data_IF_052644311574
#
_entry.id   IF_052644311574
#
_cell.length_a   1.000
_cell.length_b   1.000
_cell.length_c   1.000
_cell.angle_alpha   90.00
_cell.angle_beta   90.00
_cell.angle_gamma   90.00
#
_symmetry.space_group_name_H-M   'P 1'
#
loop_
_entity.id
_entity.type
_entity.pdbx_description
1 polymer ?
#
# COMPACT_ATOMS: atom_id res chain seq x y z
N UNK A 1 29.53 3.21 13.76
CA UNK A 1 29.11 3.60 13.49
C UNK A 1 27.83 2.51 14.40
N UNK A 2 26.83 3.22 15.35
CA UNK A 2 25.94 2.48 15.87
C UNK A 2 24.61 2.00 14.67
N UNK A 3 24.19 0.75 15.40
CA UNK A 3 22.85 0.59 14.37
C UNK A 3 22.44 2.04 13.80
N UNK A 4 21.29 2.36 15.33
CA UNK A 4 20.34 3.51 14.48
C UNK A 4 20.83 4.38 13.71
N UNK A 5 22.16 4.73 13.98
CA UNK A 5 22.91 5.86 13.09
C UNK A 5 23.04 5.08 11.44
N UNK A 6 23.79 4.08 11.24
CA UNK A 6 23.63 3.42 10.15
C UNK A 6 21.82 3.65 9.60
N UNK A 7 20.94 3.02 10.39
CA UNK A 7 19.63 2.76 10.20
C UNK A 7 18.54 4.27 9.74
N UNK A 8 18.99 5.35 10.23
CA UNK A 8 18.41 6.66 9.96
C UNK A 8 19.01 7.53 9.03
N UNK A 9 20.39 7.39 8.43
CA UNK A 9 21.25 8.04 8.02
C UNK A 9 21.59 7.05 6.59
N UNK A 10 22.48 6.20 6.41
CA UNK A 10 22.70 5.81 5.05
C UNK A 10 21.57 4.83 4.12
N UNK A 11 21.54 3.83 5.56
CA UNK A 11 20.44 2.64 4.83
C UNK A 11 19.13 3.60 4.16
N UNK A 12 18.57 4.83 5.32
CA UNK A 12 17.09 5.35 4.77
C UNK A 12 17.48 6.09 4.10
N UNK A 13 18.71 7.22 3.53
CA UNK A 13 19.02 7.61 2.43
C UNK A 13 19.17 6.84 0.75
N UNK A 14 19.31 5.78 1.08
CA UNK A 14 19.37 4.75 -0.16
C UNK A 14 18.13 4.27 -0.48
N UNK A 15 17.51 4.11 0.75
CA UNK A 15 15.88 3.35 0.25
C UNK A 15 15.08 4.21 0.15
N UNK A 16 15.09 5.79 0.42
CA UNK A 16 14.38 6.87 -0.49
C UNK A 16 14.52 7.13 -1.69
N UNK A 17 16.03 7.17 -1.86
CA UNK A 17 16.73 6.78 -3.18
C UNK A 17 15.87 5.81 -4.23
N UNK A 18 16.03 4.77 -4.11
CA UNK A 18 15.54 3.77 -4.83
C UNK A 18 14.22 3.91 -4.53
N UNK A 19 13.24 3.83 -3.71
CA UNK A 19 11.85 4.26 -3.99
C UNK A 19 11.37 5.41 -4.65
N UNK A 20 11.92 6.35 -4.63
CA UNK A 20 11.74 7.69 -5.82
C UNK A 20 12.31 7.14 -6.97
N UNK A 21 13.53 6.77 -7.31
CA UNK A 21 13.60 6.11 -8.60
C UNK A 21 13.30 5.20 -9.40
N UNK A 22 12.60 4.18 -8.48
CA UNK A 22 11.65 3.24 -8.40
C UNK A 22 10.26 3.42 -9.16
N UNK A 23 9.95 4.14 -8.42
CA UNK A 23 8.39 4.87 -8.44
C UNK A 23 8.17 5.58 -10.08
N UNK A 24 9.31 6.44 -9.93
CA UNK A 24 9.42 7.50 -11.32
C UNK A 24 9.66 6.45 -12.38
N UNK A 25 10.58 5.69 -12.32
CA UNK A 25 11.08 4.52 -13.64
C UNK A 25 9.58 3.76 -14.01
N UNK A 26 8.84 2.80 -12.89
CA UNK A 26 7.17 2.49 -13.43
C UNK A 26 6.49 3.30 -14.15
N UNK A 27 6.02 4.45 -13.45
CA UNK A 27 5.11 5.43 -14.14
C UNK A 27 5.47 5.68 -15.27
N UNK A 28 6.87 5.72 -15.70
CA UNK A 28 7.53 6.66 -16.81
C UNK A 28 7.19 4.94 -18.23
N UNK A 29 7.44 3.76 -17.41
CA UNK A 29 7.41 2.96 -18.26
C UNK A 29 6.19 2.11 -19.02
N UNK A 30 5.71 2.87 -17.39
CA UNK A 30 3.91 2.24 -17.49
C UNK A 30 3.05 3.13 -19.04
N UNK A 31 3.88 4.38 -18.91
CA UNK A 31 2.96 5.37 -20.14
C UNK A 31 3.91 5.56 -21.50
N UNK A 32 5.13 4.64 -21.37
CA UNK A 32 6.34 4.80 -22.79
C UNK A 32 5.89 3.30 -22.96
N UNK A 33 5.45 2.23 -22.65
CA UNK A 33 4.66 0.73 -23.20
C UNK A 33 3.86 1.48 -24.56
N UNK A 34 4.35 1.03 -25.33
CA UNK A 34 3.52 1.37 -26.83
C UNK A 34 2.17 0.39 -26.78
N UNK A 35 1.23 1.56 -27.04
CA UNK A 35 -0.49 0.68 -26.57
C UNK A 35 -0.53 1.17 -28.25
N UNK A 36 -0.82 -0.05 -28.97
CA UNK A 36 -1.95 0.23 -29.90
C UNK A 36 -3.15 0.65 -29.54
N UNK A 37 -3.53 2.04 -30.04
CA UNK A 37 -4.47 3.25 -30.10
C UNK A 37 -5.48 2.54 -30.56
N UNK A 38 -6.53 2.19 -29.93
CA UNK A 38 -7.87 1.94 -30.59
C UNK A 38 -8.01 3.14 -31.71
N UNK A 39 -8.20 2.36 -32.82
CA UNK A 39 -9.07 3.08 -33.91
C UNK A 39 -10.61 2.80 -33.83
N UNK A 40 -10.96 1.94 -33.19
CA UNK A 40 -12.92 1.79 -33.04
C UNK A 40 -13.43 3.14 -33.37
N UNK A 41 -14.29 3.05 -33.69
CA UNK A 41 -15.29 4.33 -33.06
C UNK A 41 -15.95 4.28 -32.31
N UNK A 42 -16.37 5.30 -31.13
CA UNK A 42 -16.69 5.06 -30.39
C UNK A 42 -18.12 4.82 -30.30
N UNK A 43 -18.32 4.07 -28.58
CA UNK A 43 -20.04 3.25 -28.53
C UNK A 43 -20.83 4.58 -28.78
N UNK A 44 -21.72 4.83 -28.78
CA UNK A 44 -23.14 6.05 -29.01
C UNK A 44 -23.54 6.07 -27.16
N UNK A 45 -22.88 5.12 -26.33
CA UNK A 45 -22.73 5.35 -25.46
C UNK A 45 -21.75 6.07 -24.43
N UNK A 46 -20.93 6.25 -25.06
CA UNK A 46 -19.65 6.85 -24.17
C UNK A 46 -19.63 8.01 -23.74
N UNK A 47 -18.94 7.83 -22.56
CA UNK A 47 -18.88 9.53 -21.86
C UNK A 47 -17.59 9.49 -21.87
N UNK A 48 -17.64 11.20 -21.54
CA UNK A 48 -16.01 11.47 -21.36
C UNK A 48 -15.20 10.74 -20.82
N UNK A 49 -13.66 10.48 -20.99
CA UNK A 49 -12.77 9.78 -20.19
C UNK A 49 -12.81 10.25 -19.01
N UNK A 50 -12.64 11.09 -18.19
CA UNK A 50 -12.79 11.97 -16.83
C UNK A 50 -13.93 10.99 -15.93
N UNK A 51 -15.25 10.96 -16.98
CA UNK A 51 -16.33 10.62 -15.65
C UNK A 51 -16.26 9.26 -16.28
N UNK A 52 -15.77 8.30 -17.07
CA UNK A 52 -15.71 7.20 -17.15
C UNK A 52 -14.65 6.50 -15.72
N UNK A 53 -13.53 7.58 -15.91
CA UNK A 53 -12.35 6.78 -15.33
C UNK A 53 -12.79 7.35 -13.91
N UNK A 54 -13.38 8.24 -13.29
CA UNK A 54 -13.80 8.15 -11.91
C UNK A 54 -14.99 7.43 -11.27
N UNK A 55 -15.88 7.04 -12.35
CA UNK A 55 -16.89 5.93 -12.02
C UNK A 55 -16.64 4.77 -12.30
N UNK A 56 -15.23 4.42 -12.47
CA UNK A 56 -14.59 2.81 -12.20
C UNK A 56 -13.62 2.77 -11.01
N UNK A 57 -13.06 3.75 -10.63
CA UNK A 57 -12.58 3.84 -9.79
C UNK A 57 -13.81 3.57 -8.23
N UNK A 58 -14.65 4.86 -8.16
CA UNK A 58 -15.38 4.48 -7.07
C UNK A 58 -16.27 3.71 -7.45
N UNK A 59 -16.79 2.78 -8.78
CA UNK A 59 -17.41 1.28 -8.70
C UNK A 59 -17.16 0.02 -8.04
N UNK A 60 -15.31 0.38 -8.05
CA UNK A 60 -14.52 -0.98 -7.75
C UNK A 60 -14.18 -0.72 -6.50
N UNK A 61 -14.69 0.20 -5.33
CA UNK A 61 -14.45 0.61 -4.02
C UNK A 61 -15.38 -0.74 -3.65
N UNK A 62 -16.60 -1.26 -4.34
CA UNK A 62 -17.42 -2.14 -3.70
C UNK A 62 -17.32 -3.42 -4.52
N UNK A 63 -17.55 -4.39 -3.91
CA UNK A 63 -17.83 -5.71 -4.55
C UNK A 63 -19.17 -5.81 -5.73
N UNK A 64 -18.47 -6.37 -7.10
CA UNK A 64 -19.91 -6.96 -7.15
C UNK A 64 -21.12 -7.83 -6.79
N UNK A 65 -22.55 -7.63 -7.03
CA UNK A 65 -23.05 -8.18 -6.46
C UNK A 65 -23.43 -9.64 -6.02
N UNK A 66 -22.82 -10.39 -7.77
CA UNK A 66 -22.42 -11.87 -7.84
C UNK A 66 -21.55 -12.09 -6.99
N UNK A 67 -20.56 -11.14 -6.60
CA UNK A 67 -19.39 -12.00 -5.45
C UNK A 67 -19.24 -11.45 -4.42
N UNK A 68 -20.23 -10.92 -3.73
CA UNK A 68 -20.38 -10.19 -2.15
C UNK A 68 -19.91 -11.19 -1.57
N UNK A 69 -21.05 -11.55 -1.75
CA UNK A 69 -20.64 -13.32 -0.77
C UNK A 69 -19.13 -13.72 -0.16
N UNK A 70 -18.85 -14.19 -1.27
CA UNK A 70 -17.47 -14.38 -0.95
C UNK A 70 -16.54 -13.87 -0.91
N UNK A 71 -16.57 -12.75 -1.03
CA UNK A 71 -15.21 -11.50 -1.35
C UNK A 71 -15.81 -10.38 -0.45
N UNK A 72 -16.57 -10.36 0.73
CA UNK A 72 -16.80 -9.02 1.63
C UNK A 72 -15.65 -9.42 2.75
N UNK A 73 -15.47 -10.66 3.39
CA UNK A 73 -14.27 -10.63 4.46
C UNK A 73 -13.17 -10.20 3.68
N UNK A 74 -12.92 -10.50 2.58
CA UNK A 74 -11.58 -9.79 1.93
C UNK A 74 -11.38 -8.62 1.77
N UNK A 75 -12.56 -7.93 1.15
CA UNK A 75 -12.96 -6.29 1.55
C UNK A 75 -12.67 -5.71 2.42
N UNK A 76 -13.32 -6.31 3.23
CA UNK A 76 -13.34 -5.44 4.99
C UNK A 76 -12.01 -5.86 5.37
N UNK A 77 -11.37 -6.71 5.45
CA UNK A 77 -10.26 -6.57 6.01
C UNK A 77 -9.04 -6.02 5.65
N UNK A 78 -9.51 -6.11 3.94
CA UNK A 78 -8.09 -5.25 2.68
C UNK A 78 -8.70 -3.28 3.49
N UNK A 79 -10.00 -3.10 3.55
CA UNK A 79 -10.16 -1.56 4.21
C UNK A 79 -9.71 -1.82 5.89
N UNK A 80 -9.65 -2.90 6.75
CA UNK A 80 -9.22 -2.19 8.05
C UNK A 80 -7.73 -2.01 8.38
N UNK A 81 -7.14 -2.98 7.19
CA UNK A 81 -5.77 -3.03 7.62
C UNK A 81 -5.05 -1.78 6.38
N UNK A 82 -5.47 -1.29 5.61
CA UNK A 82 -5.52 -0.71 4.51
C UNK A 82 -5.56 0.89 5.38
N UNK A 83 -6.60 1.25 5.99
CA UNK A 83 -7.08 2.35 7.23
C UNK A 83 -5.96 2.89 8.40
N UNK A 84 -6.13 0.97 8.61
CA UNK A 84 -4.94 1.24 10.11
C UNK A 84 -3.50 1.56 9.46
N UNK A 85 -3.40 1.01 9.00
CA UNK A 85 -1.74 1.58 8.31
C UNK A 85 -1.96 2.96 7.68
N UNK A 86 -2.76 3.83 7.08
CA UNK A 86 -2.66 5.45 6.95
C UNK A 86 -2.67 5.84 8.49
N UNK A 87 -4.14 5.58 9.21
CA UNK A 87 -3.48 6.20 11.00
C UNK A 87 -2.35 6.17 11.28
N UNK A 88 -2.01 4.76 11.08
CA UNK A 88 -0.27 4.55 12.05
C UNK A 88 0.81 5.40 11.20
N UNK A 89 0.90 5.56 10.13
CA UNK A 89 1.82 6.03 9.24
C UNK A 89 1.42 8.07 9.57
N UNK A 90 -0.08 8.23 9.22
CA UNK A 90 -0.14 9.85 9.50
C UNK A 90 -0.13 10.42 10.46
N UNK A 91 -0.58 9.63 11.65
CA UNK A 91 -1.21 10.37 12.08
C UNK A 91 -0.41 9.74 14.00
N UNK A 92 0.26 8.96 13.91
CA UNK A 92 1.62 8.86 14.80
C UNK A 92 2.31 10.15 14.96
N UNK A 93 2.59 10.75 16.47
CA UNK A 93 3.29 11.70 16.32
C UNK A 93 4.88 11.38 15.84
N UNK A 94 5.81 10.31 16.43
CA UNK A 94 6.93 10.13 15.94
C UNK A 94 7.08 10.08 14.20
N UNK A 95 6.26 9.67 13.71
CA UNK A 95 5.90 9.64 12.13
C UNK A 95 6.05 11.04 11.42
N UNK A 96 5.13 12.00 12.20
CA UNK A 96 4.53 13.51 11.85
C UNK A 96 5.86 13.98 12.56
N UNK A 97 6.86 13.93 13.06
CA UNK A 97 8.37 14.72 13.15
C UNK A 97 9.31 14.09 11.97
N UNK A 98 9.10 12.95 12.11
CA UNK A 98 9.77 12.15 10.23
C UNK A 98 9.52 12.83 9.47
N UNK A 99 8.42 13.52 9.20
CA UNK A 99 7.51 13.86 7.81
C UNK A 99 7.97 15.09 7.64
N UNK A 100 7.79 16.21 8.98
CA UNK A 100 8.55 17.60 9.50
C UNK A 100 9.76 17.35 9.01
N UNK A 101 10.73 17.29 9.53
CA UNK A 101 12.15 16.35 9.08
C UNK A 101 12.38 16.12 7.59
N UNK A 102 11.71 15.82 6.85
CA UNK A 102 11.97 14.95 5.77
C UNK A 102 11.65 16.28 4.35
N UNK A 103 10.56 17.01 4.56
CA UNK A 103 9.72 17.78 3.96
C UNK A 103 8.93 18.87 4.41
N UNK A 104 9.40 19.05 5.86
CA UNK A 104 8.88 20.56 6.37
C UNK A 104 7.40 20.91 6.65
N UNK A 105 6.65 19.43 6.27
CA UNK A 105 5.18 19.25 6.76
C UNK A 105 4.66 18.71 8.57
N UNK A 106 3.82 19.49 9.04
CA UNK A 106 3.57 18.69 10.52
C UNK A 106 2.23 19.15 10.58
N UNK A 107 1.38 17.94 11.03
CA UNK A 107 -0.39 18.90 11.60
C UNK A 107 -0.36 17.70 12.72
N UNK A 108 -1.43 17.79 13.63
CA UNK A 108 -1.97 17.31 14.53
C UNK A 108 -2.34 15.79 14.87
N UNK A 109 -1.26 15.19 15.69
CA UNK A 109 -1.36 13.65 16.02
C UNK A 109 -2.35 13.38 17.05
N UNK A 110 -2.78 11.81 16.76
CA UNK A 110 -3.89 11.02 17.56
C UNK A 110 -3.40 10.80 18.75
N UNK A 111 -3.78 10.63 20.15
CA UNK A 111 -3.75 9.81 21.09
C UNK A 111 -3.35 8.75 20.92
N UNK A 112 -1.62 8.31 22.03
CA UNK A 112 -1.23 7.00 21.40
C UNK A 112 -1.93 5.74 21.95
N UNK A 113 -2.80 6.03 22.94
CA UNK A 113 -3.77 4.67 22.86
C UNK A 113 -4.89 4.29 21.51
N UNK A 114 -4.77 5.09 21.07
CA UNK A 114 -6.00 5.33 19.86
C UNK A 114 -4.68 4.48 18.72
N UNK A 115 -3.80 4.81 18.93
CA UNK A 115 -2.46 4.22 17.52
C UNK A 115 -2.20 2.86 17.81
N UNK A 116 -1.94 2.31 19.30
CA UNK A 116 -1.42 1.53 20.12
C UNK A 116 -2.96 0.24 19.41
N UNK A 117 -4.09 0.47 19.71
CA UNK A 117 -5.44 0.04 19.72
C UNK A 117 -5.73 0.24 17.83
N UNK A 118 -5.24 0.82 16.95
CA UNK A 118 -5.34 0.55 15.54
C UNK A 118 -3.98 -0.16 15.56
N UNK A 119 -2.85 -0.26 15.36
CA UNK A 119 -1.58 -1.07 15.50
C UNK A 119 -1.99 -2.30 15.58
N UNK A 120 -2.44 -2.78 16.93
CA UNK A 120 -3.02 -4.33 16.89
C UNK A 120 -4.01 -4.53 15.91
N UNK A 121 -5.25 -3.86 15.69
CA UNK A 121 -6.61 -4.32 14.48
C UNK A 121 -5.62 -4.64 13.42
N UNK A 122 -4.53 -3.25 12.75
CA UNK A 122 -4.20 -3.78 11.47
C UNK A 122 -3.12 -4.83 11.67
N UNK A 123 -2.32 -4.89 12.96
CA UNK A 123 -1.53 -6.26 12.85
C UNK A 123 -2.46 -7.49 12.94
N UNK A 124 -3.48 -7.77 13.67
CA UNK A 124 -4.33 -8.63 13.34
C UNK A 124 -5.23 -9.06 11.96
N UNK A 125 -5.42 -7.78 11.33
CA UNK A 125 -5.84 -7.91 10.44
C UNK A 125 -4.69 -8.41 9.09
N UNK A 126 -3.42 -8.28 9.26
CA UNK A 126 -2.49 -8.79 8.40
C UNK A 126 -2.22 -10.28 8.46
N UNK A 127 -2.52 -10.33 9.88
CA UNK A 127 -2.50 -11.85 10.36
C UNK A 127 -3.83 -12.91 9.71
N UNK A 128 -4.63 -12.14 10.00
CA UNK A 128 -5.54 -12.81 8.91
C UNK A 128 -5.81 -12.85 7.46
N UNK A 129 -5.53 -12.01 6.82
CA UNK A 129 -4.87 -11.86 5.21
C UNK A 129 -4.17 -12.79 4.87
N UNK A 130 -3.05 -13.21 5.81
CA UNK A 130 -1.81 -14.05 5.65
C UNK A 130 -2.72 -15.89 6.05
N UNK A 131 -3.66 -15.69 6.69
CA UNK A 131 -4.03 -17.24 6.91
C UNK A 131 -4.94 -17.52 6.38
N UNK A 132 -5.60 -16.41 5.54
CA UNK A 132 -6.70 -16.58 4.54
C UNK A 132 -6.55 -17.23 3.34
N UNK A 133 -5.09 -16.73 3.07
CA UNK A 133 -4.06 -17.21 1.57
C UNK A 133 -3.59 -18.18 1.84
N UNK A 134 -2.79 -18.76 3.20
CA UNK A 134 -2.36 -19.54 3.10
C UNK A 134 -3.63 -21.27 3.63
N UNK A 135 -4.91 -21.08 3.82
CA UNK A 135 -6.07 -21.85 4.26
C UNK A 135 -6.46 -22.10 3.15
N UNK A 136 -6.81 -21.20 2.02
CA UNK A 136 -7.75 -21.05 0.85
C UNK A 136 -6.78 -21.68 -0.13
N UNK A 137 -7.35 -23.02 -0.81
CA UNK A 137 -6.41 -23.83 -1.79
C UNK A 137 -6.08 -23.13 -3.16
N UNK A 138 -7.03 -22.23 -3.70
CA UNK A 138 -6.79 -21.44 -4.25
C UNK A 138 -6.94 -20.32 -4.62
N UNK A 139 -6.21 -19.51 -3.47
CA UNK A 139 -5.41 -18.23 -3.15
C UNK A 139 -3.82 -18.97 -3.52
N UNK A 140 -3.63 -19.87 -2.60
CA UNK A 140 -2.03 -20.82 -2.26
C UNK A 140 -1.80 -21.22 -3.69
N UNK A 141 -2.53 -21.67 -4.68
CA UNK A 141 -1.93 -22.12 -5.72
C UNK A 141 -1.49 -21.19 -6.89
N UNK A 142 -2.19 -19.86 -6.54
CA UNK A 142 -2.13 -18.71 -7.56
C UNK A 142 -1.22 -17.53 -6.87
N UNK A 143 -0.31 -17.84 -5.66
CA UNK A 143 0.32 -17.21 -4.42
C UNK A 143 1.89 -17.65 -5.15
N UNK A 144 2.16 -15.88 -5.52
CA UNK A 144 3.61 -15.81 -6.17
C UNK A 144 4.62 -15.87 -4.68
N UNK A 145 6.08 -15.77 -4.77
CA UNK A 145 7.10 -14.90 -3.71
C UNK A 145 6.82 -13.78 -3.73
N UNK A 146 6.34 -12.96 -4.64
CA UNK A 146 6.21 -11.53 -4.27
C UNK A 146 4.31 -11.27 -3.61
N UNK A 147 3.67 -12.38 -3.46
CA UNK A 147 2.93 -12.37 -2.33
C UNK A 147 3.30 -12.54 -1.14
N UNK A 148 3.88 -13.27 -1.07
CA UNK A 148 4.42 -13.51 0.71
C UNK A 148 5.67 -12.44 1.15
N UNK A 149 6.71 -11.93 -0.01
CA UNK A 149 7.27 -11.18 0.45
C UNK A 149 6.54 -9.82 0.72
N UNK A 150 6.14 -9.24 0.01
CA UNK A 150 4.72 -7.77 0.23
C UNK A 150 3.97 -7.91 1.43
N UNK A 151 3.34 -8.92 1.83
CA UNK A 151 2.94 -9.09 3.24
C UNK A 151 3.95 -9.19 4.04
N UNK A 152 5.40 -9.73 4.18
CA UNK A 152 6.35 -9.72 5.18
C UNK A 152 6.88 -7.63 5.26
N UNK A 153 7.25 -7.83 4.27
CA UNK A 153 7.86 -6.10 4.21
C UNK A 153 6.50 -5.16 4.64
N UNK A 154 5.34 -5.74 4.42
CA UNK A 154 4.16 -4.53 5.10
C UNK A 154 4.29 -4.46 6.43
N UNK A 155 4.21 -5.85 6.69
CA UNK A 155 4.24 -6.43 8.51
C UNK A 155 5.26 -6.05 9.56
N UNK A 156 5.97 -6.07 8.84
CA UNK A 156 7.52 -5.38 9.71
C UNK A 156 7.50 -4.65 10.16
N UNK A 157 7.21 -3.41 9.66
CA UNK A 157 7.28 -2.16 10.28
C UNK A 157 6.24 -1.71 11.45
N UNK A 158 5.43 -2.63 11.02
CA UNK A 158 3.67 -2.51 11.64
C UNK A 158 4.79 -3.15 12.90
N UNK A 159 4.95 -4.74 13.23
CA UNK A 159 5.23 -5.47 14.42
C UNK A 159 6.58 -4.96 14.91
N UNK A 160 7.92 -4.27 13.87
CA UNK A 160 8.73 -3.32 14.77
C UNK A 160 8.60 -2.14 15.48
N UNK A 161 7.32 -1.35 15.17
CA UNK A 161 6.97 -0.15 15.48
C UNK A 161 6.11 -0.61 16.70
N UNK A 162 5.20 -1.63 16.69
CA UNK A 162 4.86 -1.75 18.11
C UNK A 162 5.71 -1.96 19.18
N UNK A 163 6.67 -3.45 18.93
CA UNK A 163 7.95 -3.61 19.90
C UNK A 163 8.46 -2.24 20.23
N UNK A 164 8.54 -1.24 19.17
CA UNK A 164 9.67 -0.44 19.53
C UNK A 164 9.02 0.55 20.80
N UNK A 165 7.35 0.95 20.50
CA UNK A 165 6.68 1.71 21.09
C UNK A 165 6.29 1.45 22.73
N UNK A 166 6.27 -0.04 23.09
CA UNK A 166 6.06 -0.61 24.08
C UNK A 166 7.46 -1.15 24.78
N UNK A 167 8.67 -0.83 24.14
CA UNK A 167 9.80 -1.12 24.83
C UNK A 167 10.25 -2.51 25.16
N UNK A 168 9.84 -3.65 24.61
CA UNK A 168 9.93 -4.85 24.84
C UNK A 168 11.40 -5.04 23.62
N UNK A 169 12.17 -6.38 24.69
CA UNK A 169 12.95 -7.33 24.39
C UNK A 169 14.29 -6.66 24.00
N UNK A 170 14.57 -5.63 23.24
CA UNK A 170 15.71 -4.53 23.78
C UNK A 170 16.00 -3.31 24.38
N UNK A 171 17.13 -2.61 24.02
CA UNK A 171 17.27 -1.07 24.26
C UNK A 171 16.72 -0.58 23.49
N UNK A 172 15.89 0.99 23.53
CA UNK A 172 15.19 1.43 22.65
C UNK A 172 15.71 1.97 21.44
N UNK A 173 17.16 1.92 21.46
CA UNK A 173 17.62 2.56 19.99
C UNK A 173 17.88 1.42 19.31
N UNK A 174 18.12 0.19 19.63
CA UNK A 174 18.48 -0.36 18.65
C UNK A 174 16.62 -1.02 18.14
N UNK A 175 15.56 -0.82 19.06
CA UNK A 175 14.21 -1.38 18.46
C UNK A 175 13.66 -0.31 17.38
N UNK A 176 14.50 0.65 17.38
CA UNK A 176 14.12 1.85 16.43
C UNK A 176 14.91 2.17 15.61
N UNK A 177 15.97 1.26 15.81
CA UNK A 177 17.11 1.39 14.60
C UNK A 177 16.06 -0.27 13.37
N UNK A 178 16.27 -1.34 14.31
CA UNK A 178 15.31 -2.42 13.41
C UNK A 178 14.15 -2.06 12.96
N UNK A 179 13.62 -0.81 13.43
CA UNK A 179 12.13 -0.29 13.00
C UNK A 179 12.57 0.36 11.92
N UNK A 180 13.56 1.35 11.57
CA UNK A 180 14.00 1.86 10.39
C UNK A 180 14.20 0.92 9.70
N UNK A 181 15.02 0.44 10.01
CA UNK A 181 15.38 -0.81 8.87
C UNK A 181 14.08 -1.37 8.09
N UNK A 182 13.23 -1.58 8.85
CA UNK A 182 12.39 -2.34 8.47
C UNK A 182 11.67 -1.49 7.53
N UNK A 183 11.32 -0.25 7.84
CA UNK A 183 10.73 0.70 6.53
C UNK A 183 11.62 0.80 5.24
N UNK A 184 12.83 0.99 5.77
CA UNK A 184 14.00 1.08 4.37
C UNK A 184 13.59 0.18 3.47
N UNK A 185 13.70 -1.55 3.78
CA UNK A 185 13.35 -2.72 3.32
C UNK A 185 11.94 -2.51 2.96
N UNK A 186 10.73 -2.11 3.27
CA UNK A 186 9.54 -1.39 2.17
C UNK A 186 9.28 -0.59 1.29
N UNK A 187 10.34 0.92 1.65
CA UNK A 187 10.79 1.89 0.64
C UNK A 187 11.55 1.10 -0.33
N UNK A 188 12.31 0.42 -0.16
CA UNK A 188 13.00 -0.50 -1.38
C UNK A 188 12.22 -1.40 -2.05
N UNK A 189 11.19 -2.15 -1.55
CA UNK A 189 10.68 -3.37 -2.29
C UNK A 189 9.38 -2.48 -3.09
N UNK A 190 8.71 -1.43 -2.14
CA UNK A 190 7.89 -1.21 -2.55
C UNK A 190 7.40 -1.00 -4.53
N UNK A 191 7.82 0.22 -5.38
CA UNK A 191 8.06 -0.15 -6.34
C UNK A 191 8.04 -1.15 -7.38
N UNK A 192 8.67 -2.32 -7.07
CA UNK A 192 9.10 -3.78 -7.79
C UNK A 192 8.32 -5.09 -7.69
N UNK A 193 7.07 -4.76 -6.56
CA UNK A 193 5.84 -5.99 -6.19
C UNK A 193 4.93 -5.30 -5.98
N UNK A 194 4.21 -6.19 -5.92
CA UNK A 194 2.20 -5.87 -5.79
C UNK A 194 2.09 -4.66 -4.62
N UNK A 195 2.99 -4.33 -4.07
CA UNK A 195 3.23 -2.88 -2.71
C UNK A 195 2.56 -1.66 -3.85
N UNK A 196 3.08 -1.92 -5.64
CA UNK A 196 3.13 -0.70 -6.20
C UNK A 196 1.72 -0.55 -6.92
N UNK A 197 0.63 -1.03 -5.97
CA UNK A 197 -1.05 -0.79 -6.48
C UNK A 197 -0.93 0.36 -5.62
N UNK A 198 -0.51 1.07 -4.54
CA UNK A 198 -0.57 2.17 -3.85
C UNK A 198 -0.67 3.47 -5.11
N UNK A 199 -0.04 3.38 -5.52
CA UNK A 199 0.16 4.57 -6.77
C UNK A 199 -0.62 3.86 -8.01
N UNK A 200 -0.57 2.78 -8.56
CA UNK A 200 -1.03 2.24 -9.89
C UNK A 200 -2.64 1.88 -9.89
N UNK A 201 -3.41 1.78 -8.76
CA UNK A 201 -4.39 1.55 -8.65
C UNK A 201 -5.45 2.65 -9.23
N UNK A 202 -5.29 3.78 -9.00
CA UNK A 202 -5.83 4.89 -9.46
C UNK A 202 -5.55 5.03 -11.74
N UNK A 203 -4.58 4.79 -11.70
CA UNK A 203 -3.71 4.85 -13.10
C UNK A 203 -4.16 4.08 -13.77
N UNK A 204 -4.49 2.54 -13.58
CA UNK A 204 -5.11 1.46 -14.13
C UNK A 204 -6.00 1.50 -14.48
N UNK A 205 -7.08 1.44 -13.26
CA UNK A 205 -8.68 1.94 -13.03
C UNK A 205 -9.34 3.03 -14.09
N UNK A 206 -8.62 3.89 -14.46
CA UNK A 206 -8.94 5.13 -14.84
C UNK A 206 -8.95 4.08 -16.24
N UNK A 207 -7.92 4.03 -16.55
CA UNK A 207 -7.41 3.57 -18.12
C UNK A 207 -8.32 2.50 -18.27
N UNK A 208 -8.62 1.30 -17.22
CA UNK A 208 -9.94 0.11 -17.51
C UNK A 208 -11.47 1.33 -17.93
N UNK A 209 -11.68 1.91 -16.76
CA UNK A 209 -12.62 2.89 -17.36
C UNK A 209 -13.10 3.79 -18.18
N UNK A 210 -12.34 4.66 -19.00
CA UNK A 210 -12.03 5.11 -20.26
C UNK A 210 -12.02 3.95 -21.15
N UNK A 211 -11.41 2.59 -21.56
CA UNK A 211 -11.33 2.05 -22.56
C UNK A 211 -13.00 1.32 -22.87
N UNK A 212 -13.70 0.45 -21.44
CA UNK A 212 -14.92 -0.07 -21.14
C UNK A 212 -16.15 1.21 -21.87
N UNK A 213 -15.95 2.29 -21.24
CA UNK A 213 -16.67 3.53 -21.71
C UNK A 213 -16.95 3.88 -23.15
N UNK A 214 -15.53 3.71 -23.98
CA UNK A 214 -15.19 3.60 -25.28
C UNK A 214 -15.68 2.80 -26.20
N UNK A 215 -16.21 1.16 -25.36
CA UNK A 215 -17.01 0.26 -25.96
C UNK A 215 -18.36 0.37 -25.90
N UNK A 216 -18.62 1.01 -24.88
CA UNK A 216 -20.00 1.17 -24.68
C UNK A 216 -20.66 -0.17 -23.75
N UNK A 217 -19.81 -0.77 -23.09
CA UNK A 217 -20.34 -1.54 -21.58
C UNK A 217 -20.73 -0.97 -20.53
N UNK A 218 -21.76 -1.70 -20.29
CA UNK A 218 -22.92 -1.45 -19.32
C UNK A 218 -21.79 -1.16 -18.19
N UNK A 219 -21.25 -0.56 -16.98
CA UNK A 219 -20.75 -0.14 -16.20
C UNK A 219 -21.08 -0.19 -14.62
#
# INVERSE_FOLDING_TARGET
MELLEFARGPALTFAITIFIAGIVFRIVSLFALWRTKDSSAGSPREKSAFSAALREVIRRLWPQAVYKQDTMFELVNGYVFHIGLAIIVFALAPHILFFKDLIGLSWPSLPNNVIYAVSIITMVSLIAALVMRYANPAQRIISTFDDWFSWLVTFLPVLTGIIATSHLGARYETLLGLHILSVALLLIWLPFGKLMHFFLVFVTRSQTGAHLSHRGAQL
#
